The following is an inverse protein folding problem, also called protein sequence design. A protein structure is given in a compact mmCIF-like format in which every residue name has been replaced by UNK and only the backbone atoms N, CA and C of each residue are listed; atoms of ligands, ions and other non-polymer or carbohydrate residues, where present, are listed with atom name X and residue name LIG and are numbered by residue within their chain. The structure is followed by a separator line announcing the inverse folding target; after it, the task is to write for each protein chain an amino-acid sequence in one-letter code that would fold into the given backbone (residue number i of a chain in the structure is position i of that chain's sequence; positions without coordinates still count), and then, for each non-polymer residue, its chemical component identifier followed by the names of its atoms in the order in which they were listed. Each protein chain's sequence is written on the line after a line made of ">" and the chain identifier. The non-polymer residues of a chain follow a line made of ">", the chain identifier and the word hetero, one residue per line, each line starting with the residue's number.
data_IF_335836863201
#
_entry.id   IF_335836863201
#
_cell.length_a   1.000
_cell.length_b   1.000
_cell.length_c   1.000
_cell.angle_alpha   90.00
_cell.angle_beta   90.00
_cell.angle_gamma   90.00
#
_symmetry.space_group_name_H-M   'P 1'
#
loop_
_entity.id
_entity.type
_entity.pdbx_description
1 polymer ?
#
# COMPACT_ATOMS: atom_id res chain seq x y z
N UNK A 1 21.88 -8.16 10.96
CA UNK A 1 22.64 -6.81 10.14
C UNK A 1 22.25 -6.38 9.85
N UNK A 2 21.42 -4.91 9.43
CA UNK A 2 21.15 -3.96 8.59
C UNK A 2 21.98 -3.40 7.48
N UNK A 3 22.21 -3.82 6.53
CA UNK A 3 22.93 -3.07 5.24
C UNK A 3 21.74 -1.76 4.71
N UNK A 4 21.98 -0.81 5.09
CA UNK A 4 21.59 0.46 4.12
C UNK A 4 23.13 0.60 3.23
N UNK A 5 22.62 0.96 2.20
CA UNK A 5 23.56 1.31 1.33
C UNK A 5 22.97 2.29 0.47
N UNK A 6 22.43 3.35 1.06
CA UNK A 6 22.76 4.76 -0.08
C UNK A 6 22.29 4.75 -1.32
N UNK A 7 20.98 4.96 -2.24
CA UNK A 7 20.97 5.43 -3.56
C UNK A 7 21.58 7.01 -3.62
N UNK A 8 22.39 7.49 -4.22
CA UNK A 8 23.01 8.10 -4.73
C UNK A 8 22.28 8.46 -6.19
N UNK A 9 21.18 9.55 -5.46
CA UNK A 9 20.49 10.84 -6.73
C UNK A 9 21.67 11.97 -7.17
N UNK A 10 22.06 11.08 -8.47
CA UNK A 10 22.57 12.46 -9.34
C UNK A 10 21.38 13.26 -9.85
N UNK A 11 21.07 14.54 -9.33
CA UNK A 11 20.85 15.51 -10.41
C UNK A 11 21.47 15.54 -11.48
N UNK A 12 21.13 15.22 -12.70
CA UNK A 12 21.74 15.93 -14.18
C UNK A 12 20.78 16.41 -14.29
N UNK A 13 21.30 17.47 -14.51
CA UNK A 13 20.50 19.01 -15.12
C UNK A 13 19.38 19.35 -15.88
N UNK A 14 18.39 19.44 -16.04
CA UNK A 14 17.69 19.96 -16.79
C UNK A 14 18.19 20.89 -17.92
N UNK A 15 18.52 20.87 -18.79
CA UNK A 15 19.01 21.92 -19.72
C UNK A 15 17.12 21.31 -20.39
N UNK A 16 16.48 22.45 -20.10
CA UNK A 16 15.36 23.33 -20.58
C UNK A 16 15.83 23.75 -21.99
N UNK A 17 15.90 22.56 -22.98
CA UNK A 17 15.85 23.40 -24.31
C UNK A 17 14.24 23.82 -24.79
N UNK A 18 13.90 24.95 -24.12
CA UNK A 18 12.92 25.65 -24.85
C UNK A 18 12.89 25.48 -26.19
N UNK A 19 11.86 24.99 -26.79
CA UNK A 19 11.66 25.01 -28.18
C UNK A 19 11.28 26.94 -28.34
N UNK A 20 12.00 27.68 -28.96
CA UNK A 20 11.27 29.34 -29.31
C UNK A 20 10.19 28.85 -30.35
N UNK A 21 8.95 28.81 -29.70
CA UNK A 21 8.19 28.69 -31.18
C UNK A 21 8.17 30.18 -31.19
N UNK A 22 9.13 30.46 -32.89
CA UNK A 22 8.85 31.72 -33.44
C UNK A 22 7.14 31.50 -33.84
N UNK A 23 6.62 32.45 -32.85
CA UNK A 23 5.45 33.17 -33.53
C UNK A 23 5.98 34.31 -34.58
N UNK A 24 5.80 33.85 -35.68
CA UNK A 24 5.58 34.38 -36.97
C UNK A 24 4.58 34.80 -36.98
N UNK A 25 3.47 36.11 -36.31
CA UNK A 25 2.67 36.45 -36.57
C UNK A 25 2.44 37.19 -38.27
N UNK A 26 2.41 36.10 -39.15
CA UNK A 26 1.45 36.55 -40.06
C UNK A 26 0.28 36.94 -40.07
N UNK A 27 -0.07 38.28 -39.97
CA UNK A 27 -1.38 38.63 -41.11
C UNK A 27 -1.98 37.92 -41.80
N UNK A 28 -2.02 36.22 -41.56
CA UNK A 28 -2.71 35.85 -42.20
C UNK A 28 -4.42 36.02 -42.40
N UNK A 29 -4.82 36.91 -42.83
CA UNK A 29 -6.15 37.23 -42.85
C UNK A 29 -6.66 35.79 -43.34
N UNK A 30 -7.35 35.29 -42.26
CA UNK A 30 -7.94 33.37 -42.28
C UNK A 30 -8.57 33.42 -43.68
N UNK A 31 -7.91 33.18 -44.44
CA UNK A 31 -8.77 32.70 -45.68
C UNK A 31 -10.42 32.13 -45.26
N UNK A 32 -11.49 32.86 -46.02
CA UNK A 32 -12.62 32.58 -45.41
C UNK A 32 -12.56 31.01 -45.97
N UNK A 33 -12.84 30.22 -44.87
CA UNK A 33 -13.06 28.85 -45.05
C UNK A 33 -14.57 28.61 -45.87
N UNK A 34 -13.85 27.70 -47.06
CA UNK A 34 -14.85 27.34 -48.05
C UNK A 34 -16.08 26.76 -47.52
N UNK A 35 -17.25 27.28 -47.86
CA UNK A 35 -18.54 26.69 -46.35
C UNK A 35 -18.42 25.16 -46.68
N UNK A 36 -18.23 24.73 -45.47
CA UNK A 36 -18.87 22.88 -45.21
C UNK A 36 -20.03 22.26 -46.00
N UNK A 37 -19.50 21.44 -46.47
CA UNK A 37 -20.38 20.88 -47.93
C UNK A 37 -21.06 20.43 -46.79
N UNK A 38 -22.87 20.51 -47.46
CA UNK A 38 -23.95 20.26 -46.70
C UNK A 38 -24.76 21.20 -45.93
N UNK A 39 -25.25 20.50 -44.68
CA UNK A 39 -26.10 21.50 -43.31
C UNK A 39 -24.64 21.12 -42.29
N UNK A 40 -24.09 22.07 -41.88
CA UNK A 40 -22.85 22.32 -40.89
C UNK A 40 -24.24 21.98 -39.36
N UNK A 41 -25.15 22.44 -39.48
CA UNK A 41 -26.20 22.61 -38.05
C UNK A 41 -26.55 21.04 -37.62
N UNK A 42 -27.26 20.12 -38.81
CA UNK A 42 -27.31 19.09 -38.59
C UNK A 42 -26.30 17.95 -38.10
N UNK A 43 -24.78 18.46 -38.62
CA UNK A 43 -23.15 17.74 -38.87
C UNK A 43 -22.88 17.75 -37.06
N UNK A 44 -23.07 19.12 -36.69
CA UNK A 44 -22.86 20.15 -35.42
C UNK A 44 -23.64 19.32 -34.23
N UNK A 45 -24.99 18.89 -34.55
CA UNK A 45 -26.26 18.10 -33.42
C UNK A 45 -25.46 16.65 -33.54
N UNK A 46 -25.14 16.12 -34.56
CA UNK A 46 -24.30 14.70 -34.76
C UNK A 46 -23.32 14.73 -33.76
N UNK A 47 -22.50 15.47 -33.89
CA UNK A 47 -21.19 15.43 -33.32
C UNK A 47 -21.38 15.57 -32.04
N UNK A 48 -21.81 16.32 -31.37
CA UNK A 48 -22.43 17.18 -30.26
C UNK A 48 -23.04 15.73 -29.43
N UNK A 49 -24.42 14.98 -30.03
CA UNK A 49 -24.93 13.71 -29.17
C UNK A 49 -23.83 12.64 -28.97
N UNK A 50 -22.99 12.43 -30.14
CA UNK A 50 -21.84 11.24 -30.11
C UNK A 50 -21.21 11.53 -28.85
N UNK A 51 -20.81 12.80 -28.62
CA UNK A 51 -19.88 13.57 -27.88
C UNK A 51 -20.32 13.12 -26.24
N UNK A 52 -21.74 13.43 -25.84
CA UNK A 52 -22.56 13.04 -25.37
C UNK A 52 -22.69 12.22 -24.48
N UNK A 53 -22.66 11.02 -25.28
CA UNK A 53 -23.04 9.62 -25.07
C UNK A 53 -21.69 8.79 -24.60
N UNK A 54 -20.42 9.25 -25.20
CA UNK A 54 -19.24 9.20 -25.00
C UNK A 54 -19.05 9.58 -23.36
N UNK A 55 -19.22 10.57 -23.31
CA UNK A 55 -19.17 11.54 -21.84
C UNK A 55 -19.85 10.53 -20.61
N UNK A 56 -20.72 10.28 -20.91
CA UNK A 56 -22.06 9.52 -20.45
C UNK A 56 -21.67 8.18 -20.24
N UNK A 57 -20.76 7.30 -20.87
CA UNK A 57 -20.10 6.00 -20.71
C UNK A 57 -19.13 5.88 -19.68
N UNK A 58 -18.48 7.21 -20.04
CA UNK A 58 -16.87 7.75 -19.14
C UNK A 58 -17.37 7.75 -17.95
N UNK A 59 -18.83 8.66 -18.01
CA UNK A 59 -19.13 8.42 -15.94
C UNK A 59 -19.39 7.24 -15.49
N UNK A 60 -20.25 6.50 -16.03
CA UNK A 60 -20.65 5.85 -15.45
C UNK A 60 -19.60 4.44 -15.53
N UNK A 61 -18.28 4.51 -16.29
CA UNK A 61 -17.55 3.33 -16.24
C UNK A 61 -16.62 4.03 -15.02
N UNK A 62 -16.87 5.55 -14.65
CA UNK A 62 -15.54 6.10 -13.56
C UNK A 62 -16.30 5.69 -12.25
N UNK A 63 -18.05 5.62 -11.97
CA UNK A 63 -18.56 5.42 -11.07
C UNK A 63 -18.35 3.83 -10.91
N UNK A 64 -18.76 3.13 -11.62
CA UNK A 64 -18.14 1.71 -11.27
C UNK A 64 -16.40 1.27 -10.58
N UNK A 65 -15.36 2.37 -11.73
CA UNK A 65 -14.41 1.90 -11.03
C UNK A 65 -14.17 2.82 -9.52
N UNK A 66 -14.77 3.65 -8.94
CA UNK A 66 -14.81 4.34 -7.94
C UNK A 66 -15.34 3.09 -6.78
N UNK A 67 -16.37 2.53 -6.96
CA UNK A 67 -16.97 1.98 -6.56
C UNK A 67 -16.12 0.70 -6.11
N UNK A 68 -15.53 0.22 -7.31
CA UNK A 68 -14.60 -0.78 -6.61
C UNK A 68 -13.03 -0.75 -6.26
N UNK A 69 -12.89 0.50 -6.36
CA UNK A 69 -11.52 0.87 -5.44
C UNK A 69 -12.03 0.63 -4.10
N UNK A 70 -13.56 1.74 -3.46
CA UNK A 70 -13.87 2.01 -2.11
C UNK A 70 -14.01 0.69 -1.17
N UNK A 71 -14.36 -0.57 -2.37
CA UNK A 71 -14.68 -1.96 -2.14
C UNK A 71 -13.34 -2.29 -1.66
N UNK A 72 -12.15 -2.71 -2.21
CA UNK A 72 -11.04 -2.86 -2.18
C UNK A 72 -10.17 -2.39 -1.15
N UNK A 73 -10.70 -0.88 -1.04
CA UNK A 73 -9.65 -0.21 0.35
C UNK A 73 -10.56 -0.59 1.63
N UNK A 74 -11.82 -0.75 1.52
CA UNK A 74 -12.76 -1.20 2.66
C UNK A 74 -12.32 -2.32 3.55
N UNK A 75 -12.17 -3.83 2.25
CA UNK A 75 -11.55 -4.95 2.68
C UNK A 75 -10.31 -4.46 3.35
N UNK A 76 -9.02 -3.62 2.65
CA UNK A 76 -7.93 -3.99 3.11
C UNK A 76 -8.25 -3.58 4.58
N UNK A 77 -8.76 -2.26 4.70
CA UNK A 77 -8.43 -2.22 6.36
C UNK A 77 -9.54 -3.08 6.85
N UNK A 78 -10.49 -3.68 6.74
CA UNK A 78 -11.14 -4.48 7.82
C UNK A 78 -9.59 -6.05 7.73
N UNK A 79 -8.94 -5.81 6.99
CA UNK A 79 -7.98 -7.15 6.89
C UNK A 79 -6.93 -6.74 7.78
N UNK A 80 -6.44 -5.37 7.93
CA UNK A 80 -5.65 -5.14 8.85
C UNK A 80 -5.99 -4.97 10.29
N UNK A 81 -7.26 -4.52 10.60
CA UNK A 81 -7.62 -4.33 11.33
C UNK A 81 -7.74 -5.69 12.08
N UNK A 82 -8.69 -6.86 11.92
CA UNK A 82 -8.22 -8.35 12.02
C UNK A 82 -6.78 -8.83 12.33
N UNK A 83 -5.80 -8.30 11.44
CA UNK A 83 -4.38 -8.85 12.07
C UNK A 83 -4.18 -8.64 12.67
N UNK A 84 -4.21 -6.63 13.10
CA UNK A 84 -3.52 -6.24 14.47
C UNK A 84 -4.31 -6.40 15.39
N UNK A 85 -5.27 -7.14 15.62
CA UNK A 85 -6.05 -7.38 16.78
C UNK A 85 -5.94 -9.14 17.13
N UNK A 86 -5.68 -10.05 16.12
CA UNK A 86 -5.22 -11.14 16.10
C UNK A 86 -3.66 -10.74 16.90
N UNK A 87 -2.36 -10.20 15.58
CA UNK A 87 -1.14 -10.00 16.53
C UNK A 87 -0.93 -9.36 18.06
N UNK A 88 -2.14 -8.56 18.42
CA UNK A 88 -2.06 -8.35 19.83
C UNK A 88 -3.05 -9.14 21.08
N UNK A 89 -3.45 -10.45 20.38
CA UNK A 89 -3.79 -11.53 21.15
C UNK A 89 -2.31 -12.47 21.03
N UNK A 90 -1.86 -12.52 20.18
CA UNK A 90 -1.01 -14.08 20.27
C UNK A 90 0.32 -13.36 21.52
N UNK A 91 0.36 -11.49 20.95
CA UNK A 91 1.54 -11.34 21.95
C UNK A 91 0.95 -11.16 23.45
N UNK A 92 -0.41 -11.27 23.73
CA UNK A 92 -0.95 -11.04 25.15
C UNK A 92 -0.60 -12.58 25.65
N UNK A 93 -0.80 -13.81 24.69
CA UNK A 93 -0.71 -15.18 24.94
C UNK A 93 0.92 -15.53 25.01
N UNK A 94 1.77 -14.73 24.43
CA UNK A 94 3.06 -15.50 24.64
C UNK A 94 3.47 -14.75 26.08
N UNK A 95 3.70 -13.75 26.17
CA UNK A 95 3.62 -13.06 27.19
C UNK A 95 2.78 -13.69 28.58
N UNK A 96 1.98 -14.12 28.27
CA UNK A 96 1.44 -15.22 29.64
C UNK A 96 2.18 -16.40 29.77
N UNK A 97 2.61 -16.98 28.73
CA UNK A 97 3.29 -17.97 28.50
C UNK A 97 4.48 -18.10 29.23
N UNK A 98 5.48 -17.18 28.48
CA UNK A 98 6.82 -16.84 29.28
C UNK A 98 6.96 -16.53 30.73
N UNK A 99 5.46 -15.97 31.17
CA UNK A 99 5.57 -15.67 32.80
C UNK A 99 5.06 -16.63 33.62
N UNK A 100 4.68 -17.67 33.02
CA UNK A 100 3.85 -18.93 33.56
C UNK A 100 5.45 -19.82 33.43
N UNK A 101 5.76 -19.99 32.46
CA UNK A 101 7.55 -20.36 32.46
C UNK A 101 8.05 -20.10 33.32
N UNK A 102 8.47 -18.70 33.58
CA UNK A 102 9.54 -18.12 34.85
C UNK A 102 9.23 -18.58 35.77
N UNK A 103 7.49 -18.33 36.23
CA UNK A 103 7.04 -18.32 37.40
C UNK A 103 7.14 -20.17 38.03
N UNK A 104 7.18 -21.01 36.65
CA UNK A 104 7.10 -22.45 36.89
C UNK A 104 8.77 -23.23 37.22
N UNK A 105 9.74 -22.35 36.44
CA UNK A 105 11.56 -22.48 36.42
C UNK A 105 11.60 -21.65 38.16
N UNK A 106 11.06 -20.69 38.42
CA UNK A 106 11.32 -20.18 39.75
C UNK A 106 11.23 -21.20 40.76
N UNK A 107 9.85 -21.92 40.64
CA UNK A 107 9.23 -22.77 41.76
C UNK A 107 10.05 -23.91 41.55
N UNK A 108 10.16 -24.51 40.54
CA UNK A 108 11.47 -25.67 40.46
C UNK A 108 12.97 -25.54 41.09
N UNK A 109 13.39 -24.35 41.02
CA UNK A 109 14.80 -24.27 41.89
C UNK A 109 14.66 -24.07 43.04
N UNK A 110 13.73 -23.52 43.03
CA UNK A 110 13.09 -23.92 44.78
C UNK A 110 13.17 -25.03 45.44
N UNK A 111 12.44 -26.18 45.03
CA UNK A 111 12.35 -27.43 45.14
C UNK A 111 13.30 -28.04 45.04
N UNK A 112 14.14 -27.67 44.11
CA UNK A 112 15.93 -28.20 43.59
C UNK A 112 17.10 -27.23 44.34
N UNK A 113 17.35 -27.51 45.51
CA UNK A 113 18.57 -26.74 46.15
C UNK A 113 20.04 -26.98 45.32
N UNK A 114 20.24 -28.41 44.82
CA UNK A 114 21.04 -28.62 44.13
C UNK A 114 21.73 -27.41 42.43
N UNK A 115 20.53 -27.08 42.17
CA UNK A 115 20.34 -26.50 40.80
C UNK A 115 20.96 -25.15 41.25
N UNK A 116 20.33 -24.66 42.32
CA UNK A 116 20.95 -23.33 43.18
C UNK A 116 22.55 -22.62 43.18
N UNK A 117 22.86 -23.99 43.54
CA UNK A 117 24.19 -24.21 44.30
C UNK A 117 25.29 -24.68 42.88
N UNK A 118 24.61 -24.80 41.73
CA UNK A 118 25.34 -24.88 40.35
C UNK A 118 25.99 -26.40 40.21
N UNK A 119 25.63 -26.69 40.87
CA UNK A 119 25.94 -28.29 40.72
C UNK A 119 24.96 -29.29 39.39
N UNK A 120 25.51 -29.17 38.52
CA UNK A 120 24.66 -29.78 37.18
C UNK A 120 24.35 -31.29 37.27
N UNK A 121 25.32 -31.87 38.28
CA UNK A 121 25.06 -33.42 38.37
C UNK A 121 23.77 -33.67 39.12
N UNK A 122 23.63 -33.01 39.80
CA UNK A 122 22.60 -33.55 40.72
C UNK A 122 21.66 -32.85 40.57
N UNK A 123 21.23 -31.87 39.93
CA UNK A 123 20.08 -30.88 39.21
C UNK A 123 19.64 -31.97 38.56
N UNK A 124 18.27 -32.03 38.52
CA UNK A 124 17.15 -32.50 37.75
C UNK A 124 17.37 -32.01 36.10
N UNK A 125 16.47 -32.59 35.39
CA UNK A 125 16.60 -31.80 33.73
C UNK A 125 15.49 -30.34 34.41
N UNK A 126 15.26 -29.49 33.64
CA UNK A 126 14.02 -28.56 33.37
C UNK A 126 12.73 -29.68 32.97
N UNK A 127 12.04 -29.56 34.01
CA UNK A 127 10.79 -29.99 33.55
C UNK A 127 9.79 -29.52 32.04
N UNK A 128 10.40 -28.97 31.21
CA UNK A 128 9.43 -28.19 30.26
C UNK A 128 10.84 -28.62 29.17
N UNK A 129 12.02 -29.34 29.45
CA UNK A 129 13.07 -30.01 28.32
C UNK A 129 13.18 -31.44 28.29
N UNK A 130 12.21 -31.75 29.16
CA UNK A 130 12.10 -33.22 29.61
C UNK A 130 10.84 -33.90 28.85
N UNK A 131 9.86 -33.36 28.14
CA UNK A 131 9.15 -33.52 27.59
C UNK A 131 8.75 -33.95 26.22
N UNK A 132 10.01 -33.44 25.44
CA UNK A 132 10.19 -33.84 23.85
C UNK A 132 10.03 -35.10 23.63
#
# INVERSE_FOLDING_TARGET
>A
MRTTALFAISLAGLVATSPAVSFAQSDEVAAPSAPEPGDPVAKREILNARQAERAQRQLAQDARNQAAYDATVATDHAEVHQQRAAYHQSLREYQRAQSDYRAARAAWEQANPYCRKGDPVRCPPDPETSGG
#
